data_IF_185254634047
#
_entry.id   IF_185254634047
#
_cell.length_a   1.000
_cell.length_b   1.000
_cell.length_c   1.000
_cell.angle_alpha   90.00
_cell.angle_beta   90.00
_cell.angle_gamma   90.00
#
_symmetry.space_group_name_H-M   'P 1'
#
loop_
_entity.id
_entity.type
_entity.pdbx_description
1 polymer ?
#
# COMPACT_ATOMS: atom_id res chain seq x y z
N UNK A 1 -31.05 36.70 -13.81
CA UNK A 1 -29.90 36.40 -14.44
C UNK A 1 -29.75 35.31 -14.50
N UNK A 2 -29.76 35.15 -15.93
CA UNK A 2 -28.78 33.65 -16.08
C UNK A 2 -27.23 33.23 -15.73
N UNK A 3 -27.02 31.61 -15.62
CA UNK A 3 -25.93 31.41 -15.12
C UNK A 3 -25.00 31.84 -16.02
N UNK A 4 -24.66 31.73 -17.52
CA UNK A 4 -24.03 32.25 -18.06
C UNK A 4 -23.79 33.99 -17.92
N UNK A 5 -24.63 34.71 -17.85
CA UNK A 5 -24.57 35.96 -17.72
C UNK A 5 -23.91 36.31 -16.51
N UNK A 6 -23.60 35.40 -15.11
CA UNK A 6 -22.82 35.28 -13.99
C UNK A 6 -21.82 34.89 -14.42
N UNK A 7 -21.58 34.18 -15.14
CA UNK A 7 -20.29 33.59 -15.51
C UNK A 7 -19.42 34.86 -16.18
N UNK A 8 -20.12 35.60 -16.93
CA UNK A 8 -19.36 36.43 -17.82
C UNK A 8 -18.87 37.63 -16.75
N UNK A 9 -19.85 37.77 -16.03
CA UNK A 9 -19.71 38.61 -15.01
C UNK A 9 -18.72 38.51 -14.09
N UNK A 10 -18.57 37.29 -13.48
CA UNK A 10 -17.07 36.54 -12.47
C UNK A 10 -15.85 36.34 -13.39
N UNK A 11 -15.99 36.36 -14.64
CA UNK A 11 -14.70 36.21 -15.82
C UNK A 11 -14.13 37.94 -15.95
N UNK A 12 -15.42 38.57 -15.80
CA UNK A 12 -14.49 40.29 -15.87
C UNK A 12 -13.90 40.45 -14.85
N UNK A 13 -14.48 40.23 -13.64
CA UNK A 13 -14.29 40.38 -12.48
C UNK A 13 -12.83 39.68 -12.15
N UNK A 14 -12.63 38.44 -12.45
CA UNK A 14 -11.53 37.49 -11.85
C UNK A 14 -10.51 37.55 -12.80
N UNK A 15 -10.28 38.34 -13.74
CA UNK A 15 -9.58 38.19 -15.20
C UNK A 15 -9.19 36.60 -15.02
N UNK A 16 -9.95 35.79 -15.14
CA UNK A 16 -9.74 34.05 -14.90
C UNK A 16 -11.15 33.88 -15.93
N UNK A 17 -10.19 32.80 -16.87
CA UNK A 17 -11.58 31.84 -18.04
C UNK A 17 -12.41 30.88 -17.44
N UNK A 18 -13.56 31.32 -16.38
CA UNK A 18 -13.87 30.71 -15.72
C UNK A 18 -14.86 29.22 -16.34
N UNK A 19 -15.08 30.12 -17.31
CA UNK A 19 -16.06 29.07 -18.48
C UNK A 19 -14.97 28.02 -19.02
N UNK A 20 -13.83 27.88 -19.56
CA UNK A 20 -12.88 27.25 -19.82
C UNK A 20 -12.99 26.22 -18.32
N UNK A 21 -12.66 26.86 -17.05
CA UNK A 21 -12.25 25.46 -16.15
C UNK A 21 -14.11 25.14 -16.10
N UNK A 22 -14.83 25.26 -15.94
CA UNK A 22 -16.14 24.87 -15.88
C UNK A 22 -16.37 23.69 -17.17
N UNK A 23 -16.16 23.81 -18.19
CA UNK A 23 -16.47 23.29 -19.33
C UNK A 23 -15.07 21.83 -19.35
N UNK A 24 -14.02 22.35 -18.66
CA UNK A 24 -13.24 20.87 -18.30
C UNK A 24 -13.53 20.08 -17.08
N UNK A 25 -14.02 20.85 -15.99
CA UNK A 25 -14.86 20.04 -15.06
C UNK A 25 -16.04 18.82 -15.71
N UNK A 26 -16.54 19.44 -16.62
CA UNK A 26 -18.01 18.59 -16.96
C UNK A 26 -17.61 17.18 -18.25
N UNK A 27 -16.44 17.59 -18.58
CA UNK A 27 -16.00 16.78 -19.77
C UNK A 27 -15.01 15.58 -18.79
N UNK A 28 -15.60 14.53 -19.02
CA UNK A 28 -14.99 13.28 -18.09
C UNK A 28 -13.38 13.38 -18.36
N UNK A 29 -12.85 14.14 -17.43
CA UNK A 29 -11.42 14.47 -17.10
C UNK A 29 -10.66 12.97 -16.97
N UNK A 30 -9.89 12.37 -17.50
CA UNK A 30 -8.68 11.28 -17.14
C UNK A 30 -8.13 11.96 -15.95
N UNK A 31 -8.38 11.12 -14.97
CA UNK A 31 -7.55 11.42 -13.45
C UNK A 31 -6.18 10.60 -13.88
N UNK A 32 -5.31 11.01 -12.70
CA UNK A 32 -4.07 11.00 -12.72
C UNK A 32 -3.85 9.41 -12.09
N UNK A 33 -3.01 8.64 -12.65
CA UNK A 33 -2.79 7.55 -11.99
C UNK A 33 -1.75 7.59 -11.24
N UNK A 34 -1.31 7.21 -9.55
CA UNK A 34 -0.34 7.31 -9.07
C UNK A 34 0.30 6.05 -8.42
N UNK A 35 1.72 5.55 -8.92
CA UNK A 35 2.31 3.93 -7.78
C UNK A 35 3.05 4.98 -6.74
N UNK A 36 3.37 4.40 -5.78
CA UNK A 36 4.12 4.86 -4.42
C UNK A 36 4.65 3.95 -4.03
N UNK A 37 6.55 3.88 -3.99
CA UNK A 37 7.07 2.77 -3.63
C UNK A 37 6.74 3.30 -1.58
N UNK A 38 7.79 2.06 -1.32
CA UNK A 38 8.06 2.00 -0.07
C UNK A 38 8.93 2.73 0.31
N UNK A 39 8.81 3.75 1.31
CA UNK A 39 10.09 4.67 1.63
C UNK A 39 10.92 4.42 2.75
N UNK A 40 12.08 4.70 2.40
CA UNK A 40 13.25 4.22 3.08
C UNK A 40 14.18 5.61 3.92
N UNK A 41 14.28 5.39 5.16
CA UNK A 41 15.34 6.07 5.97
C UNK A 41 16.48 5.64 6.40
N UNK A 42 17.62 6.36 5.89
CA UNK A 42 18.82 6.61 6.45
C UNK A 42 19.21 6.78 7.44
N UNK A 43 20.33 6.79 8.46
CA UNK A 43 20.72 8.11 9.64
C UNK A 43 22.20 8.02 8.92
N UNK A 44 22.89 9.44 8.87
CA UNK A 44 23.79 9.73 8.00
C UNK A 44 24.77 10.32 9.39
N UNK A 45 26.20 10.40 9.86
CA UNK A 45 26.88 10.80 10.79
C UNK A 45 27.78 11.55 10.24
N UNK A 46 27.74 13.15 10.01
CA UNK A 46 28.45 13.81 9.08
C UNK A 46 29.77 14.60 11.10
N UNK A 47 31.07 14.98 10.18
CA UNK A 47 31.57 15.73 10.90
C UNK A 47 31.09 16.63 11.66
N UNK A 48 30.07 17.26 11.77
CA UNK A 48 28.77 18.27 12.54
C UNK A 48 27.61 18.26 12.90
N UNK A 49 27.02 17.11 12.12
CA UNK A 49 25.86 17.19 13.08
C UNK A 49 24.82 15.63 11.97
N UNK A 50 23.96 14.94 12.88
CA UNK A 50 23.39 13.83 12.53
C UNK A 50 22.26 14.14 11.55
N UNK A 51 22.53 13.70 9.97
CA UNK A 51 21.48 14.28 9.00
C UNK A 51 20.38 12.67 9.16
N UNK A 52 19.15 12.47 8.67
CA UNK A 52 18.24 11.63 8.56
C UNK A 52 18.31 11.44 7.17
N UNK A 53 18.29 11.10 6.10
CA UNK A 53 18.21 10.87 4.86
C UNK A 53 16.97 10.53 4.46
N UNK A 54 15.90 10.89 3.97
CA UNK A 54 14.57 10.06 3.44
C UNK A 54 14.31 10.15 2.52
N UNK A 55 13.73 9.11 1.44
CA UNK A 55 13.78 8.90 0.22
C UNK A 55 12.45 7.84 -0.37
N UNK A 56 11.73 8.26 -0.84
CA UNK A 56 10.79 8.26 -2.26
C UNK A 56 10.19 7.59 -2.95
N UNK A 57 10.15 6.40 -3.86
CA UNK A 57 10.09 7.17 -5.49
C UNK A 57 8.56 6.47 -5.45
N UNK A 58 8.01 7.98 -6.84
CA UNK A 58 6.83 8.04 -6.93
C UNK A 58 6.84 7.98 -8.62
N UNK A 59 5.75 7.00 -9.27
CA UNK A 59 5.26 6.86 -10.82
C UNK A 59 4.06 7.36 -10.94
N UNK A 60 3.72 8.60 -11.92
CA UNK A 60 2.89 8.87 -12.35
C UNK A 60 2.69 7.84 -13.58
N UNK A 61 1.40 6.87 -13.41
CA UNK A 61 1.11 6.01 -14.55
C UNK A 61 -0.07 6.29 -15.59
N UNK A 62 -0.40 7.34 -15.20
CA UNK A 62 -1.44 7.84 -16.53
C UNK A 62 -0.77 9.07 -17.79
N UNK A 63 -1.50 9.09 -18.98
CA UNK A 63 -0.92 9.69 -19.63
C UNK A 63 -1.43 11.47 -19.43
N UNK A 64 -1.69 11.73 -18.24
CA UNK A 64 -1.63 13.13 -17.85
C UNK A 64 -1.00 13.61 -16.91
N UNK A 65 -0.76 14.75 -17.09
CA UNK A 65 0.44 14.96 -15.86
C UNK A 65 -0.22 15.70 -14.57
N UNK A 66 0.58 15.29 -13.41
CA UNK A 66 -0.45 15.39 -11.91
C UNK A 66 0.56 15.68 -11.05
N UNK A 67 0.27 16.32 -9.73
CA UNK A 67 1.06 16.72 -8.51
C UNK A 67 0.45 16.08 -7.79
N UNK A 68 0.95 16.37 -6.51
CA UNK A 68 0.70 15.05 -5.25
C UNK A 68 1.32 15.81 -4.14
N UNK A 69 0.75 16.66 -3.29
CA UNK A 69 1.53 17.40 -2.12
C UNK A 69 1.29 16.17 -1.28
N UNK A 70 3.07 16.34 -0.52
CA UNK A 70 4.02 15.46 0.09
C UNK A 70 4.12 16.24 1.79
N UNK A 71 3.64 15.58 2.83
CA UNK A 71 3.88 15.98 4.15
C UNK A 71 5.02 14.88 4.93
N UNK A 72 6.09 15.17 5.55
CA UNK A 72 6.80 14.67 6.30
C UNK A 72 6.25 15.10 8.07
N UNK A 73 5.92 13.77 8.68
CA UNK A 73 5.53 13.51 10.07
C UNK A 73 7.03 12.61 10.97
N UNK A 74 7.25 13.41 11.72
CA UNK A 74 8.42 13.53 12.47
C UNK A 74 7.40 12.25 13.84
N UNK A 75 8.56 11.40 14.35
CA UNK A 75 8.00 10.74 15.74
C UNK A 75 8.12 11.11 17.44
N UNK A 76 8.59 12.56 17.37
CA UNK A 76 9.37 13.25 18.44
C UNK A 76 7.93 14.33 19.21
N UNK A 77 7.16 14.62 17.68
CA UNK A 77 6.32 15.55 17.84
C UNK A 77 4.83 14.94 18.08
N UNK A 78 4.47 15.86 19.21
CA UNK A 78 2.70 15.48 19.74
C UNK A 78 1.98 16.97 19.23
N UNK A 79 2.41 17.34 18.08
CA UNK A 79 2.51 19.01 17.49
C UNK A 79 1.98 19.00 16.22
N UNK A 80 1.53 19.59 15.46
CA UNK A 80 1.34 19.79 13.72
C UNK A 80 2.25 20.98 13.40
N UNK A 81 3.23 20.65 13.09
CA UNK A 81 4.47 21.82 13.23
C UNK A 81 4.41 21.71 11.23
N UNK A 82 4.67 23.32 11.01
CA UNK A 82 4.56 23.21 9.31
C UNK A 82 5.67 23.67 8.72
N UNK A 83 7.25 23.47 9.82
CA UNK A 83 8.69 23.32 9.22
C UNK A 83 9.00 22.96 10.52
N UNK A 84 10.20 22.47 10.17
CA UNK A 84 11.11 22.27 10.86
C UNK A 84 12.65 22.46 10.88
N UNK A 85 13.88 23.03 11.59
CA UNK A 85 14.97 23.37 12.09
C UNK A 85 15.95 22.56 11.11
N UNK A 86 16.42 23.02 10.04
CA UNK A 86 17.77 22.41 9.25
C UNK A 86 18.81 23.36 9.49
N UNK A 87 20.05 22.78 9.29
CA UNK A 87 21.10 23.63 9.60
C UNK A 87 20.57 25.31 9.97
N UNK A 88 20.27 25.24 10.87
CA UNK A 88 19.99 27.00 11.48
C UNK A 88 18.36 27.38 10.88
N UNK A 89 18.08 26.77 9.40
CA UNK A 89 16.82 27.25 8.84
C UNK A 89 15.62 26.79 9.10
N UNK A 90 14.34 27.53 9.11
CA UNK A 90 13.18 27.08 8.70
C UNK A 90 12.92 26.33 7.48
N UNK A 91 13.16 25.06 7.30
CA UNK A 91 12.60 24.21 6.36
C UNK A 91 10.77 23.64 6.63
N UNK A 92 10.17 23.97 5.57
CA UNK A 92 8.64 23.47 5.45
C UNK A 92 8.60 21.96 5.29
N UNK A 93 8.02 21.36 5.87
CA UNK A 93 7.70 19.98 6.19
C UNK A 93 6.66 19.58 5.26
N UNK A 94 5.99 20.28 4.26
CA UNK A 94 5.09 20.74 3.61
C UNK A 94 5.12 20.92 2.06
N UNK A 95 5.05 19.77 1.01
CA UNK A 95 5.82 20.73 -0.89
C UNK A 95 4.83 19.67 -1.32
N UNK A 96 5.25 20.40 -2.93
CA UNK A 96 4.07 19.50 -3.52
C UNK A 96 4.87 19.77 -4.95
N UNK A 97 4.96 18.37 -5.36
CA UNK A 97 5.80 17.44 -6.27
C UNK A 97 4.78 17.41 -7.90
N UNK A 98 5.37 17.85 -8.83
CA UNK A 98 4.71 18.08 -9.96
C UNK A 98 5.71 16.56 -11.02
N UNK A 99 4.53 15.76 -11.42
CA UNK A 99 4.85 15.00 -12.54
C UNK A 99 4.16 14.79 -13.79
N UNK A 100 4.91 14.96 -14.58
CA UNK A 100 4.71 14.77 -16.23
C UNK A 100 4.24 12.90 -16.36
N UNK A 101 3.28 12.90 -17.42
CA UNK A 101 2.81 11.59 -17.89
C UNK A 101 4.08 10.26 -17.79
N UNK A 102 3.62 10.10 -17.17
CA UNK A 102 4.56 8.20 -17.15
C UNK A 102 5.93 8.70 -16.14
N UNK A 103 5.83 9.85 -15.78
CA UNK A 103 7.14 10.04 -15.47
C UNK A 103 7.39 9.21 -13.62
N UNK A 104 8.62 8.86 -13.74
CA UNK A 104 9.36 8.21 -12.34
C UNK A 104 9.82 9.33 -11.33
N UNK A 105 9.84 9.70 -10.25
CA UNK A 105 10.27 10.69 -9.33
C UNK A 105 11.30 9.77 -8.16
N UNK A 106 12.55 9.82 -7.89
CA UNK A 106 13.17 9.63 -6.55
C UNK A 106 12.96 10.86 -6.14
N UNK A 107 12.36 11.21 -4.64
CA UNK A 107 12.45 12.33 -4.29
C UNK A 107 13.18 12.33 -2.70
N UNK A 108 14.14 12.68 -2.67
CA UNK A 108 14.86 12.81 -1.61
C UNK A 108 15.65 14.35 -0.99
N UNK A 109 14.64 13.51 1.06
CA UNK A 109 14.54 15.10 1.63
C UNK A 109 15.93 14.71 2.85
N UNK A 110 16.08 15.62 3.68
CA UNK A 110 17.02 15.74 4.68
C UNK A 110 16.53 16.21 5.96
N UNK A 111 16.59 15.33 7.00
CA UNK A 111 16.14 16.30 8.33
C UNK A 111 17.11 15.91 9.47
N UNK A 112 17.39 17.05 10.42
CA UNK A 112 18.03 16.69 11.93
C UNK A 112 16.91 16.10 12.73
N UNK A 113 15.95 15.68 12.61
CA UNK A 113 15.13 14.75 13.31
C UNK A 113 14.47 13.66 12.53
N UNK A 114 14.22 12.41 13.23
CA UNK A 114 13.87 11.05 12.58
C UNK A 114 12.29 11.36 11.64
N UNK A 115 12.60 11.29 10.69
CA UNK A 115 11.33 11.12 10.41
C UNK A 115 10.44 9.81 9.85
N UNK A 116 8.95 9.75 10.37
CA UNK A 116 8.30 8.54 11.15
C UNK A 116 7.82 8.37 9.72
N UNK A 117 7.09 8.91 8.77
CA UNK A 117 6.17 9.11 8.03
C UNK A 117 5.57 9.94 6.75
N UNK A 118 6.05 9.74 5.24
CA UNK A 118 5.23 10.20 4.08
C UNK A 118 3.90 10.38 4.76
N UNK A 119 3.76 11.39 4.77
CA UNK A 119 1.85 12.06 4.58
C UNK A 119 1.73 12.39 3.04
N UNK A 120 1.13 11.68 2.00
CA UNK A 120 0.82 12.09 0.52
C UNK A 120 -0.67 12.08 0.17
N UNK A 121 -0.99 13.45 -0.24
CA UNK A 121 -2.52 13.65 -0.34
C UNK A 121 -2.14 13.65 -2.38
N UNK A 122 -2.96 12.63 -2.75
CA UNK A 122 -2.84 12.65 -4.33
C UNK A 122 -3.69 13.69 -4.90
N UNK A 123 -4.18 14.13 -4.15
CA UNK A 123 -5.30 14.96 -4.77
C UNK A 123 -6.46 14.45 -4.94
N UNK A 124 -6.70 14.33 -6.94
CA UNK A 124 -7.59 13.57 -7.31
C UNK A 124 -6.73 12.27 -8.07
N UNK A 125 -7.05 11.30 -7.26
CA UNK A 125 -6.04 10.20 -8.21
C UNK A 125 -7.37 8.94 -8.77
N UNK A 126 -7.09 8.52 -9.43
CA UNK A 126 -8.14 7.23 -10.26
C UNK A 126 -8.13 5.73 -9.20
N UNK A 127 -6.57 5.80 -8.59
CA UNK A 127 -6.39 4.66 -7.74
C UNK A 127 -5.91 4.85 -6.90
N UNK A 128 -5.30 5.68 -5.88
CA UNK A 128 -5.25 5.88 -4.74
C UNK A 128 -6.05 6.73 -4.10
N UNK A 129 -6.39 6.21 -3.04
CA UNK A 129 -7.72 7.54 -1.81
C UNK A 129 -7.11 8.37 -1.92
N UNK A 130 -6.99 9.53 -1.62
CA UNK A 130 -7.34 11.14 -1.24
C UNK A 130 -5.82 11.22 -0.46
N UNK A 131 -5.70 10.87 0.85
CA UNK A 131 -4.18 10.78 1.58
C UNK A 131 -3.76 9.32 1.48
N UNK A 132 -2.42 9.09 0.94
CA UNK A 132 -1.41 8.04 1.56
C UNK A 132 -0.65 8.16 2.60
N UNK A 133 -0.44 7.30 3.68
CA UNK A 133 0.54 7.22 4.44
C UNK A 133 1.47 6.21 4.21
N UNK A 134 2.56 6.50 4.29
CA UNK A 134 3.48 5.46 3.71
C UNK A 134 4.61 6.01 4.95
N UNK A 135 5.00 4.95 5.74
CA UNK A 135 5.63 4.95 6.73
C UNK A 135 7.31 4.51 6.41
N UNK A 136 8.04 5.19 6.77
CA UNK A 136 9.55 5.03 6.95
C UNK A 136 10.39 3.44 7.02
N UNK A 137 10.48 2.72 6.06
CA UNK A 137 11.69 1.65 6.98
C UNK A 137 13.01 2.35 6.97
N UNK A 138 13.79 1.86 8.25
CA UNK A 138 15.09 1.99 8.29
C UNK A 138 15.80 0.92 7.82
N UNK A 139 16.97 1.15 7.28
CA UNK A 139 18.39 1.15 6.60
C UNK A 139 19.21 0.96 7.11
N UNK A 140 19.97 0.21 7.46
CA UNK A 140 21.18 -0.05 8.38
C UNK A 140 22.79 0.38 7.64
N UNK A 141 22.61 0.59 6.09
CA UNK A 141 23.91 0.32 5.43
C UNK A 141 24.25 1.72 5.13
N UNK A 142 25.28 1.48 5.02
CA UNK A 142 26.33 2.81 5.01
C UNK A 142 26.00 3.62 3.90
N UNK A 143 25.38 4.59 3.76
CA UNK A 143 25.12 5.23 2.49
C UNK A 143 26.30 6.69 2.32
N UNK A 144 26.03 6.80 1.19
CA UNK A 144 26.69 7.85 0.36
C UNK A 144 25.75 9.29 0.64
N UNK A 145 25.58 10.20 1.75
CA UNK A 145 24.85 11.39 1.39
C UNK A 145 24.36 11.91 -0.56
N UNK A 146 23.34 11.49 -0.56
CA UNK A 146 22.66 12.31 -1.79
C UNK A 146 22.43 13.41 -2.03
N UNK A 147 22.54 14.68 -2.35
CA UNK A 147 21.73 15.52 -2.85
C UNK A 147 20.56 15.93 -2.59
N UNK A 148 19.50 16.78 -1.91
CA UNK A 148 18.20 16.95 -1.39
C UNK A 148 17.75 17.77 -3.05
N UNK A 149 16.67 16.63 -3.51
CA UNK A 149 15.86 17.11 -4.44
C UNK A 149 15.10 16.29 -4.80
N UNK A 150 14.70 16.14 -6.66
CA UNK A 150 13.86 15.28 -7.34
C UNK A 150 14.47 15.16 -8.36
N UNK A 151 14.71 13.89 -8.42
CA UNK A 151 15.30 13.11 -9.81
C UNK A 151 14.67 12.50 -10.65
N UNK A 152 14.44 12.39 -11.59
CA UNK A 152 13.54 11.71 -12.86
C UNK A 152 14.25 10.42 -13.09
N UNK A 153 13.62 9.53 -12.59
CA UNK A 153 14.37 8.02 -13.42
C UNK A 153 13.81 7.50 -14.57
N UNK A 154 14.85 6.90 -14.93
CA UNK A 154 14.24 6.12 -16.03
C UNK A 154 13.04 4.86 -15.39
N UNK A 155 12.18 4.57 -16.80
CA UNK A 155 10.89 4.09 -16.81
C UNK A 155 11.12 2.54 -15.74
N UNK A 156 12.01 1.63 -15.76
CA UNK A 156 12.05 0.28 -15.21
C UNK A 156 12.53 0.63 -14.08
N UNK A 157 12.99 1.32 -12.82
CA UNK A 157 13.31 1.08 -11.83
C UNK A 157 12.23 1.14 -10.44
N UNK A 158 11.27 0.92 -10.50
CA UNK A 158 10.14 0.27 -9.85
C UNK A 158 10.00 -0.96 -9.97
N UNK A 159 10.95 -1.89 -11.02
CA UNK A 159 11.27 -3.34 -10.99
C UNK A 159 12.33 -3.84 -10.22
N UNK A 160 12.52 -3.87 -8.98
CA UNK A 160 13.49 -4.32 -7.99
C UNK A 160 13.58 -5.84 -8.52
N UNK A 161 14.47 -6.46 -9.29
CA UNK A 161 14.64 -7.30 -9.85
C UNK A 161 14.77 -8.71 -8.77
N UNK A 162 15.07 -8.43 -7.56
CA UNK A 162 15.15 -9.42 -6.86
C UNK A 162 13.85 -9.60 -5.95
N UNK A 163 13.28 -9.02 -6.27
CA UNK A 163 11.74 -9.01 -4.91
C UNK A 163 10.35 -9.73 -6.24
N UNK A 164 9.96 -10.39 -6.02
CA UNK A 164 8.27 -11.13 -6.16
C UNK A 164 7.53 -10.89 -5.50
N UNK A 165 6.25 -10.05 -5.91
CA UNK A 165 5.35 -8.92 -5.18
C UNK A 165 4.14 -10.18 -5.77
N UNK A 166 3.38 -10.86 -5.14
CA UNK A 166 1.82 -11.18 -5.72
C UNK A 166 0.61 -10.35 -5.00
N UNK A 167 -0.06 -9.66 -5.74
CA UNK A 167 -1.00 -8.97 -4.78
C UNK A 167 -2.37 -9.80 -4.78
N UNK A 168 -3.62 -9.32 -4.49
CA UNK A 168 -5.00 -9.65 -4.10
C UNK A 168 -5.54 -9.24 -5.59
N UNK A 169 -5.35 -8.09 -6.70
CA UNK A 169 -5.61 -7.77 -7.29
C UNK A 169 -4.59 -8.34 -8.84
N UNK A 170 -3.75 -9.36 -8.81
CA UNK A 170 -3.10 -10.20 -9.98
C UNK A 170 -3.97 -11.55 -9.79
N UNK A 171 -4.85 -11.04 -10.69
CA UNK A 171 -6.11 -12.38 -10.94
C UNK A 171 -5.99 -13.56 -11.66
N UNK A 172 -4.10 -13.45 -12.33
CA UNK A 172 -3.94 -15.43 -13.01
C UNK A 172 -3.43 -15.44 -11.23
N UNK A 173 -2.59 -14.89 -10.43
CA UNK A 173 -1.58 -15.57 -9.72
C UNK A 173 -2.31 -15.58 -8.13
N UNK A 174 -3.59 -14.85 -8.11
CA UNK A 174 -4.36 -14.76 -7.01
C UNK A 174 -5.98 -15.16 -7.00
N UNK A 175 -6.40 -16.28 -6.27
CA UNK A 175 -7.19 -17.18 -6.10
C UNK A 175 -7.86 -17.19 -4.76
N UNK A 176 -9.57 -17.27 -4.64
CA UNK A 176 -10.40 -17.72 -3.41
C UNK A 176 -10.93 -19.07 -3.29
N UNK A 177 -10.88 -19.75 -2.53
CA UNK A 177 -11.92 -20.55 -2.70
C UNK A 177 -13.61 -20.07 -2.43
N UNK A 178 -14.17 -20.94 -3.31
CA UNK A 178 -15.19 -20.50 -3.22
C UNK A 178 -16.26 -21.64 -2.73
N UNK A 179 -16.98 -20.67 -1.36
CA UNK A 179 -17.46 -21.61 -0.53
C UNK A 179 -18.71 -23.18 -1.20
N UNK A 180 -18.77 -24.59 -0.75
CA UNK A 180 -19.55 -24.99 -1.09
C UNK A 180 -21.13 -24.20 -1.54
N UNK A 181 -21.43 -24.47 -2.61
CA UNK A 181 -23.21 -23.72 -2.60
C UNK A 181 -24.50 -24.69 -1.51
N UNK A 182 -24.52 -23.43 -0.50
CA UNK A 182 -25.85 -23.47 0.46
C UNK A 182 -26.89 -23.79 0.15
N UNK A 183 -27.21 -25.19 -0.40
CA UNK A 183 -28.89 -25.11 -0.75
C UNK A 183 -29.21 -24.69 -1.63
N UNK A 184 -30.47 -25.00 -2.02
CA UNK A 184 -31.28 -23.99 -3.56
C UNK A 184 -31.43 -22.56 -3.00
N UNK A 185 -31.46 -22.82 -1.68
CA UNK A 185 -32.06 -20.76 -1.21
C UNK A 185 -30.59 -20.20 -1.25
N UNK A 186 -29.83 -20.61 -1.15
CA UNK A 186 -28.20 -19.73 -1.64
C UNK A 186 -27.92 -19.86 -2.88
N UNK A 187 -27.90 -20.37 -4.02
CA UNK A 187 -28.16 -20.31 -5.34
C UNK A 187 -28.86 -18.63 -5.75
N UNK A 188 -30.02 -18.98 -5.14
CA UNK A 188 -30.95 -17.75 -5.43
C UNK A 188 -30.66 -16.76 -4.66
N UNK A 189 -30.24 -16.55 -3.69
CA UNK A 189 -29.46 -15.06 -3.54
C UNK A 189 -28.42 -15.03 -3.96
N UNK A 190 -27.62 -15.98 -4.61
CA UNK A 190 -25.82 -15.78 -5.11
C UNK A 190 -26.25 -14.90 -6.44
N UNK A 191 -27.62 -15.30 -7.02
CA UNK A 191 -27.90 -14.27 -8.61
C UNK A 191 -27.98 -13.05 -8.34
N UNK A 192 -28.83 -12.77 -6.90
CA UNK A 192 -29.07 -11.61 -6.51
C UNK A 192 -27.92 -10.58 -6.06
N UNK A 193 -26.84 -11.09 -5.98
CA UNK A 193 -25.88 -10.52 -5.35
C UNK A 193 -24.95 -10.06 -6.48
N UNK A 194 -24.74 -10.72 -7.61
CA UNK A 194 -23.56 -10.44 -8.99
C UNK A 194 -23.65 -9.07 -9.20
N UNK A 195 -24.97 -8.55 -8.92
CA UNK A 195 -24.56 -7.04 -9.56
C UNK A 195 -24.46 -5.97 -8.22
N UNK A 196 -23.23 -6.26 -7.50
CA UNK A 196 -23.23 -5.18 -6.52
C UNK A 196 -22.39 -4.09 -7.65
N UNK A 197 -23.52 -2.69 -7.53
CA UNK A 197 -22.94 -1.50 -7.88
C UNK A 197 -21.81 -1.00 -7.65
N UNK A 198 -21.28 -1.69 -6.53
CA UNK A 198 -19.62 -1.12 -6.09
C UNK A 198 -18.71 -2.54 -6.06
N UNK A 199 -17.45 -2.41 -6.88
CA UNK A 199 -16.33 -3.27 -6.25
C UNK A 199 -15.96 -3.63 -4.74
N UNK A 200 -15.77 -2.29 -4.46
CA UNK A 200 -15.04 -2.76 -3.09
C UNK A 200 -16.07 -2.02 -1.98
N UNK A 201 -15.79 -2.52 -1.03
CA UNK A 201 -16.54 -2.53 0.28
C UNK A 201 -15.59 -1.73 1.72
N UNK A 202 -16.09 -0.83 2.46
CA UNK A 202 -15.26 -0.50 3.21
C UNK A 202 -15.21 -1.44 4.80
N UNK A 203 -13.61 -1.51 5.04
CA UNK A 203 -13.65 -2.40 6.37
C UNK A 203 -14.92 -1.79 7.52
N UNK A 204 -15.40 -3.16 7.89
CA UNK A 204 -16.05 -3.53 9.28
C UNK A 204 -15.67 -4.39 9.76
N UNK A 205 -14.96 -4.65 10.77
CA UNK A 205 -14.30 -5.93 11.64
C UNK A 205 -15.91 -6.14 12.52
N UNK A 206 -16.58 -5.30 12.83
CA UNK A 206 -17.63 -6.00 13.68
C UNK A 206 -18.54 -6.56 13.05
N UNK A 207 -18.95 -6.68 11.66
CA UNK A 207 -19.33 -6.94 10.77
C UNK A 207 -18.77 -7.48 9.72
N UNK A 208 -17.82 -8.44 9.50
CA UNK A 208 -17.26 -8.96 8.72
C UNK A 208 -17.73 -9.64 7.73
N UNK A 209 -17.89 -9.65 6.76
CA UNK A 209 -18.94 -10.84 5.94
C UNK A 209 -18.71 -12.10 5.82
N UNK A 210 -19.76 -12.99 5.49
CA UNK A 210 -19.14 -14.38 5.19
C UNK A 210 -18.52 -14.40 3.87
N UNK A 211 -17.77 -13.88 3.33
CA UNK A 211 -17.34 -14.52 1.75
C UNK A 211 -16.03 -13.74 1.90
N UNK A 212 -15.26 -14.04 1.40
CA UNK A 212 -14.17 -12.90 0.72
C UNK A 212 -14.94 -11.97 -0.29
N UNK A 213 -14.36 -10.61 -0.13
CA UNK A 213 -15.05 -9.61 -0.18
C UNK A 213 -13.77 -8.39 -0.52
N UNK A 214 -13.78 -7.96 -1.29
CA UNK A 214 -12.61 -6.75 -1.79
C UNK A 214 -13.24 -5.18 -1.31
N UNK A 215 -11.70 -4.68 -0.76
CA UNK A 215 -12.08 -3.55 0.57
C UNK A 215 -10.62 -2.86 -0.25
N UNK A 216 -11.02 -1.69 0.53
CA UNK A 216 -10.06 -0.52 0.18
C UNK A 216 -9.28 -0.17 1.94
N UNK A 217 -7.81 0.16 2.07
CA UNK A 217 -7.63 0.96 3.16
C UNK A 217 -5.96 1.59 2.92
N UNK A 218 -5.90 2.68 3.58
CA UNK A 218 -4.73 3.24 2.98
C UNK A 218 -3.02 2.18 3.40
N UNK A 219 -3.69 1.44 4.62
CA UNK A 219 -2.78 0.36 4.86
C UNK A 219 -2.52 -1.00 4.03
N UNK A 220 -3.18 -1.03 3.51
CA UNK A 220 -3.16 -2.46 2.25
C UNK A 220 -2.05 -2.07 1.08
N UNK A 221 -1.09 -3.25 0.91
CA UNK A 221 -0.76 -3.08 -0.15
C UNK A 221 -1.39 -2.63 -1.50
N UNK A 222 -0.66 -2.56 -2.52
CA UNK A 222 -0.73 -2.38 -3.93
C UNK A 222 -0.24 -1.18 -4.89
N UNK A 223 0.18 -1.65 -6.04
CA UNK A 223 1.15 -0.68 -6.63
C UNK A 223 -0.13 0.18 -7.54
N UNK A 224 -1.36 0.42 -7.92
CA UNK A 224 -2.04 0.82 -8.08
C UNK A 224 -3.56 1.06 -7.70
N UNK A 225 -3.94 0.14 -7.28
CA UNK A 225 -5.27 -0.06 -5.93
C UNK A 225 -4.28 -0.41 -4.59
N UNK A 226 -4.92 0.43 -3.43
CA UNK A 226 -4.49 -0.70 -1.80
C UNK A 226 -5.51 -0.77 -1.68
N UNK A 227 -5.91 -2.10 -1.93
CA UNK A 227 -7.07 -3.17 -1.57
C UNK A 227 -6.58 -4.62 -0.88
N UNK A 228 -7.35 -5.02 -0.38
CA UNK A 228 -7.25 -6.65 0.09
C UNK A 228 -8.78 -6.95 -0.04
N UNK A 229 -8.70 -8.51 -0.23
CA UNK A 229 -10.44 -9.52 0.11
C UNK A 229 -10.26 -9.64 1.57
N UNK A 230 -11.63 -9.62 2.41
CA UNK A 230 -11.12 -9.82 4.16
C UNK A 230 -12.81 -10.82 3.44
N UNK A 231 -12.26 -11.37 5.17
CA UNK A 231 -13.53 -12.44 5.51
C UNK A 231 -13.78 -12.51 6.76
N UNK A 232 -15.19 -12.45 7.47
CA UNK A 232 -15.35 -13.26 8.87
C UNK A 232 -14.35 -14.80 9.13
N UNK A 233 -13.69 -14.42 10.31
CA UNK A 233 -13.10 -15.48 10.88
C UNK A 233 -13.46 -17.13 10.59
N UNK A 234 -13.71 -17.99 10.39
CA UNK A 234 -14.11 -19.38 10.49
C UNK A 234 -13.25 -20.48 11.15
N UNK A 235 -13.05 -21.45 10.67
CA UNK A 235 -12.83 -22.78 10.82
C UNK A 235 -11.57 -23.64 10.22
N UNK A 236 -10.85 -22.94 9.14
CA UNK A 236 -10.02 -23.21 7.68
C UNK A 236 -10.99 -23.87 6.82
N UNK A 237 -11.79 -23.75 6.79
CA UNK A 237 -12.78 -24.01 5.31
C UNK A 237 -12.70 -23.14 4.19
N UNK A 238 -12.12 -22.27 4.11
CA UNK A 238 -12.10 -21.10 3.29
C UNK A 238 -10.79 -20.75 3.14
N UNK A 239 -10.13 -20.13 1.90
CA UNK A 239 -8.64 -20.10 1.93
C UNK A 239 -8.33 -18.67 1.07
N UNK A 240 -7.60 -17.59 0.87
CA UNK A 240 -6.73 -17.11 -0.13
C UNK A 240 -5.91 -17.90 -0.17
N UNK A 241 -5.22 -17.55 -1.83
CA UNK A 241 -3.83 -18.25 -2.44
C UNK A 241 -3.47 -17.58 -3.33
N UNK A 242 -2.28 -17.47 -3.50
CA UNK A 242 -0.93 -16.83 -4.20
C UNK A 242 -0.29 -17.52 -4.47
N UNK A 243 -0.09 -17.41 -5.63
CA UNK A 243 0.59 -18.50 -6.47
C UNK A 243 2.09 -17.42 -7.08
N UNK A 244 3.11 -17.91 -6.15
CA UNK A 244 4.57 -16.98 -6.61
C UNK A 244 5.43 -17.54 -7.56
N UNK A 245 5.62 -17.01 -8.85
CA UNK A 245 6.77 -17.42 -9.75
C UNK A 245 8.27 -17.50 -8.98
N UNK A 246 8.74 -18.34 -9.28
CA UNK A 246 10.10 -18.35 -8.50
C UNK A 246 11.06 -18.64 -9.93
N UNK A 247 11.66 -17.65 -10.50
CA UNK A 247 12.11 -17.73 -11.43
C UNK A 247 13.54 -18.42 -11.56
N UNK A 248 14.67 -18.74 -10.52
CA UNK A 248 15.67 -18.77 -10.08
C UNK A 248 15.57 -19.54 -8.75
N UNK A 249 16.45 -21.00 -9.06
CA UNK A 249 16.93 -21.50 -7.84
C UNK A 249 17.31 -20.72 -6.59
N UNK A 250 17.39 -21.06 -5.37
CA UNK A 250 18.30 -19.86 -4.34
C UNK A 250 17.04 -20.46 -3.02
N UNK A 251 17.54 -19.00 -2.52
CA UNK A 251 17.18 -18.94 -0.83
C UNK A 251 16.76 -18.02 -0.73
N UNK A 252 14.99 -17.81 -0.51
CA UNK A 252 13.94 -17.12 -0.80
C UNK A 252 13.64 -16.59 1.06
N UNK A 253 13.56 -15.42 1.00
CA UNK A 253 12.33 -15.10 2.33
C UNK A 253 11.26 -14.79 1.79
N UNK A 254 10.05 -15.03 2.74
CA UNK A 254 8.54 -14.94 2.12
C UNK A 254 8.50 -13.82 3.06
N UNK A 255 8.04 -12.95 2.68
CA UNK A 255 6.63 -11.68 3.36
C UNK A 255 5.75 -11.79 3.28
N UNK A 256 4.43 -11.49 4.53
CA UNK A 256 3.20 -11.06 4.26
C UNK A 256 2.53 -9.87 4.30
N UNK A 257 2.50 -8.63 3.63
CA UNK A 257 1.62 -7.78 3.99
C UNK A 257 0.52 -7.72 5.16
N UNK A 258 0.83 -7.28 6.20
CA UNK A 258 -0.44 -6.75 7.46
C UNK A 258 -1.04 -5.50 7.16
N UNK A 259 -2.02 -5.64 7.48
CA UNK A 259 -3.21 -4.27 7.85
C UNK A 259 -3.08 -4.49 9.30
N UNK A 260 -2.75 -4.08 10.42
CA UNK A 260 -2.55 -4.53 11.76
C UNK A 260 -4.44 -4.34 12.00
N UNK A 261 -5.28 -5.34 12.43
CA UNK A 261 -6.11 -5.12 12.59
C UNK A 261 -7.06 -4.26 14.10
N UNK A 262 -7.79 -3.57 14.17
CA UNK A 262 -7.94 -2.20 14.74
C UNK A 262 -8.30 -2.86 16.28
N UNK A 263 -8.86 -4.09 16.36
CA UNK A 263 -9.29 -5.11 17.50
C UNK A 263 -8.07 -4.85 18.14
N UNK A 264 -6.52 -4.96 17.42
CA UNK A 264 -5.45 -4.99 18.04
C UNK A 264 -4.20 -3.96 18.14
N UNK A 265 -4.82 -2.89 17.78
CA UNK A 265 -4.36 -1.70 17.78
C UNK A 265 -4.58 -1.01 19.44
N UNK A 266 -5.11 -1.21 19.98
CA UNK A 266 -5.82 -0.61 21.10
C UNK A 266 -4.98 -1.80 22.47
N UNK A 267 -4.98 -3.22 22.16
CA UNK A 267 -4.80 -3.92 23.05
C UNK A 267 -2.83 -4.25 23.21
N UNK A 268 -2.26 -4.43 24.68
CA UNK A 268 -0.90 -3.97 24.41
C UNK A 268 -0.46 -5.97 23.81
N UNK A 269 0.61 -5.28 23.42
CA UNK A 269 1.51 -5.90 22.58
C UNK A 269 1.79 -7.24 22.84
N UNK A 270 2.83 -7.34 24.54
CA UNK A 270 2.76 -8.41 25.24
C UNK A 270 1.53 -8.62 25.98
N UNK A 271 0.60 -8.48 25.88
CA UNK A 271 -1.02 -9.36 26.23
C UNK A 271 -0.51 -11.07 26.06
N UNK A 272 -0.88 -11.90 27.18
CA UNK A 272 -1.06 -12.95 27.02
C UNK A 272 -1.96 -13.71 25.66
N UNK A 273 -3.22 -13.34 25.31
CA UNK A 273 -3.75 -13.76 24.52
C UNK A 273 -2.91 -13.84 22.96
N UNK A 274 -3.07 -14.69 21.82
CA UNK A 274 -2.82 -14.77 21.18
C UNK A 274 -3.61 -14.55 20.09
N UNK A 275 -3.18 -14.17 19.08
CA UNK A 275 -4.21 -14.40 17.43
C UNK A 275 -3.57 -14.41 16.55
N UNK A 276 -3.93 -16.07 15.58
CA UNK A 276 -3.16 -16.36 14.65
C UNK A 276 -3.43 -16.02 13.15
N UNK A 277 -2.97 -15.60 12.20
CA UNK A 277 -3.53 -15.96 11.13
C UNK A 277 -2.75 -17.65 10.25
N UNK A 278 -3.04 -18.23 10.09
CA UNK A 278 -2.93 -19.36 9.16
C UNK A 278 -2.66 -19.69 7.94
N UNK A 279 -0.88 -19.95 7.82
CA UNK A 279 -0.48 -20.47 6.62
C UNK A 279 -0.41 -21.77 5.98
N UNK A 280 -0.53 -22.31 4.60
CA UNK A 280 0.24 -23.16 4.60
C UNK A 280 1.01 -22.88 3.09
N UNK A 281 2.22 -23.50 3.01
CA UNK A 281 3.38 -23.03 1.99
C UNK A 281 3.94 -24.45 1.52
N UNK A 282 3.47 -24.08 0.24
CA UNK A 282 3.85 -25.37 -0.53
C UNK A 282 4.52 -24.94 -2.06
N UNK A 283 5.60 -25.76 -2.19
CA UNK A 283 6.27 -25.69 -3.43
C UNK A 283 6.27 -27.31 -3.96
N UNK A 284 5.60 -27.42 -5.22
CA UNK A 284 5.61 -28.45 -6.44
C UNK A 284 6.74 -29.48 -6.61
N UNK A 285 7.25 -28.59 -6.72
CA UNK A 285 8.78 -28.23 -7.37
C UNK A 285 9.93 -29.17 -6.37
N UNK A 286 9.88 -28.97 -5.02
CA UNK A 286 10.05 -29.57 -3.88
C UNK A 286 9.84 -30.46 -3.06
N UNK A 287 8.28 -30.49 -3.27
CA UNK A 287 7.93 -31.70 -2.58
C UNK A 287 7.63 -31.45 -0.96
N UNK A 288 7.20 -30.36 -1.15
CA UNK A 288 7.18 -30.41 0.65
C UNK A 288 6.17 -29.16 0.82
N UNK A 289 5.45 -28.81 2.27
CA UNK A 289 4.54 -28.61 3.24
C UNK A 289 4.65 -28.30 4.00
N UNK A 290 4.86 -26.94 3.93
CA UNK A 290 4.85 -26.55 5.68
C UNK A 290 3.86 -25.51 6.33
N UNK A 291 3.60 -25.16 7.60
CA UNK A 291 2.89 -24.99 7.89
C UNK A 291 3.11 -23.94 9.32
N UNK A 292 2.45 -22.29 9.11
CA UNK A 292 3.11 -21.29 9.86
C UNK A 292 2.21 -20.66 10.86
N UNK A 293 2.16 -20.24 11.36
CA UNK A 293 1.11 -19.37 12.19
C UNK A 293 1.85 -18.09 12.96
N UNK A 294 1.10 -16.98 12.00
CA UNK A 294 1.74 -15.47 12.21
C UNK A 294 0.85 -14.82 13.10
N UNK A 295 1.18 -14.57 14.46
CA UNK A 295 1.16 -13.84 15.37
C UNK A 295 1.00 -12.66 15.56
N UNK A 296 -0.73 -12.07 14.51
CA UNK A 296 -1.23 -10.91 14.50
C UNK A 296 -1.06 -9.63 16.04
N UNK A 297 -0.63 -10.21 16.91
CA UNK A 297 -0.22 -9.08 18.02
C UNK A 297 1.29 -9.16 18.02
N UNK A 298 1.99 -9.51 17.24
CA UNK A 298 3.48 -9.11 17.18
C UNK A 298 4.00 -8.79 15.53
N UNK A 299 2.66 -8.35 14.65
CA UNK A 299 3.03 -7.84 13.42
C UNK A 299 3.20 -6.53 13.70
N UNK A 300 3.86 -5.78 12.95
CA UNK A 300 3.40 -4.36 12.41
C UNK A 300 2.39 -4.03 10.96
N UNK A 301 2.07 -2.78 11.09
CA UNK A 301 1.60 -2.61 9.69
C UNK A 301 2.87 -2.91 8.77
N UNK A 302 2.54 -3.46 7.52
CA UNK A 302 3.74 -3.32 6.16
C UNK A 302 3.99 -4.95 6.35
N UNK A 303 5.06 -5.35 5.55
CA UNK A 303 5.65 -6.64 5.13
C UNK A 303 6.25 -6.86 6.72
N UNK A 304 6.00 -8.47 7.36
CA UNK A 304 6.14 -9.44 7.77
C UNK A 304 6.59 -10.51 7.43
N UNK A 305 7.60 -11.25 8.07
CA UNK A 305 8.68 -12.41 7.64
C UNK A 305 7.55 -13.34 7.68
N UNK A 306 7.49 -14.48 7.32
CA UNK A 306 6.69 -15.29 7.57
C UNK A 306 8.13 -16.33 7.20
N UNK A 307 8.88 -16.67 6.73
CA UNK A 307 10.07 -17.85 6.90
C UNK A 307 11.15 -17.69 6.01
N UNK A 308 12.18 -18.21 5.48
CA UNK A 308 13.37 -18.09 4.43
C UNK A 308 12.93 -19.97 3.93
N UNK A 309 13.28 -20.04 2.68
CA UNK A 309 12.90 -21.14 2.20
C UNK A 309 13.82 -21.30 0.89
N UNK A 310 14.28 -22.72 0.96
CA UNK A 310 15.13 -23.06 -0.15
C UNK A 310 14.14 -23.57 -1.96
N UNK A 311 14.68 -22.82 -2.72
CA UNK A 311 13.64 -23.01 -3.89
C UNK A 311 14.47 -23.30 -5.40
N UNK A 312 13.97 -24.68 -5.93
CA UNK A 312 14.67 -25.32 -7.11
C UNK A 312 14.05 -24.22 -8.02
N UNK A 313 12.93 -24.04 -8.40
CA UNK A 313 12.64 -22.64 -9.44
C UNK A 313 11.06 -23.29 -9.09
N UNK A 314 10.17 -22.92 -10.24
CA UNK A 314 8.97 -22.98 -10.56
C UNK A 314 7.75 -22.18 -9.82
N UNK A 315 7.02 -22.76 -8.82
CA UNK A 315 5.81 -22.16 -8.20
C UNK A 315 6.15 -22.15 -7.06
N UNK A 316 5.84 -21.27 -6.15
CA UNK A 316 5.55 -21.34 -4.64
C UNK A 316 3.95 -20.61 -4.43
N UNK A 317 3.73 -21.91 -3.63
CA UNK A 317 1.92 -21.54 -3.36
C UNK A 317 2.05 -21.39 -1.78
N UNK A 318 1.38 -19.90 -1.56
CA UNK A 318 0.92 -19.61 -0.49
C UNK A 318 -0.26 -19.60 -0.06
N UNK A 319 -1.04 -19.92 1.08
CA UNK A 319 -2.75 -20.19 1.69
C UNK A 319 -2.40 -19.55 2.73
N UNK A 320 -3.23 -18.71 2.90
CA UNK A 320 -4.26 -17.92 4.23
C UNK A 320 -5.70 -18.70 4.30
N UNK A 321 -5.79 -19.20 5.40
CA UNK A 321 -6.96 -20.02 5.97
C UNK A 321 -7.99 -19.04 6.88
N UNK A 322 -9.05 -19.34 6.40
CA UNK A 322 -10.16 -17.99 7.28
C UNK A 322 -10.02 -18.16 8.49
N UNK A 323 -9.12 -19.44 9.41
CA UNK A 323 -9.16 -19.91 10.97
C UNK A 323 -8.53 -18.83 11.29
N UNK A 324 -8.56 -17.88 12.49
CA UNK A 324 -7.99 -17.40 13.53
C UNK A 324 -9.23 -16.96 14.55
N UNK A 325 -8.78 -16.42 15.86
CA UNK A 325 -8.93 -15.61 16.83
C UNK A 325 -9.70 -14.11 16.59
N UNK A 326 -9.30 -13.60 15.37
CA UNK A 326 -9.87 -12.63 15.58
C UNK A 326 -11.01 -12.37 14.52
N UNK A 327 -11.72 -11.29 14.81
CA UNK A 327 -13.07 -11.31 14.16
C UNK A 327 -13.30 -11.49 12.50
N UNK A 328 -12.27 -11.02 12.24
CA UNK A 328 -11.86 -10.52 10.54
C UNK A 328 -10.32 -11.40 10.36
N UNK A 329 -10.28 -12.08 9.02
CA UNK A 329 -9.24 -12.36 8.16
C UNK A 329 -9.18 -11.26 6.66
N UNK A 330 -8.03 -10.61 6.85
CA UNK A 330 -7.73 -9.86 5.07
C UNK A 330 -6.58 -10.70 4.50
N UNK A 331 -6.80 -10.82 3.65
CA UNK A 331 -5.41 -11.48 2.78
C UNK A 331 -5.13 -10.19 1.77
N UNK A 332 -3.95 -9.91 1.74
CA UNK A 332 -3.30 -8.65 1.10
C UNK A 332 -2.42 -9.22 0.52
N UNK A 333 -1.16 -8.63 0.37
CA UNK A 333 -0.07 -9.44 -0.58
C UNK A 333 1.27 -10.15 -0.08
N UNK A 334 1.88 -10.77 -1.05
CA UNK A 334 3.03 -11.58 -0.17
C UNK A 334 4.07 -11.49 -1.30
N UNK A 335 5.57 -11.45 -0.62
CA UNK A 335 6.72 -11.35 -1.07
C UNK A 335 7.15 -12.40 -1.23
N UNK A 336 8.25 -12.27 -2.06
CA UNK A 336 9.35 -13.45 -2.51
C UNK A 336 10.72 -12.22 -2.23
N UNK A 337 11.80 -12.45 -1.63
CA UNK A 337 12.82 -11.76 -1.98
C UNK A 337 14.24 -12.81 -1.77
N UNK A 338 14.81 -12.61 -2.73
CA UNK A 338 15.70 -13.55 -2.82
C UNK A 338 17.16 -13.24 -2.13
N UNK A 339 17.95 -14.35 -1.26
CA UNK A 339 18.88 -13.64 -0.78
C UNK A 339 19.63 -14.07 -1.25
N UNK A 340 20.93 -13.14 -1.49
CA UNK A 340 22.15 -13.00 -1.79
C UNK A 340 23.27 -13.96 -1.18
#
# INVERSE_FOLDING_TARGET
>A
MSFEALLDTLEIISDTQLKNQLDSWNHPMELTEFMIGTPSVTKIETETMEIYQAEIIISNLSDQPGSINMRMQFWSQGGNTDYQIFDGEEKPVEWIVDFQPHETKRIVTHWEENPGTFIINTLFSKNLPVQVTARNQRVEEVYILTEEGEYTLSENFMDDKEEIIVDNEDAHLFTLSTPPPSGYLGEWINKNTEEEEFKYVGINEWQAPARWTLTTDQNYYGRSIRSAVHIRSGKGDQYAQWKIPVPNAGRYELYYHVRRPEQLRHENRWGRKKYFYHFTINSEADDYEDKYELNMRQTDDGWNLIGTYGLTGDTLIVRLTDESELKMIAADAVKLVKKK
#
